data_IF_810161304058
#
_entry.id   IF_810161304058
#
_cell.length_a   1.000
_cell.length_b   1.000
_cell.length_c   1.000
_cell.angle_alpha   90.00
_cell.angle_beta   90.00
_cell.angle_gamma   90.00
#
_symmetry.space_group_name_H-M   'P 1'
#
loop_
_entity.id
_entity.type
_entity.pdbx_description
1 polymer ?
#
# COMPACT_ATOMS: atom_id res chain seq x y z
N UNK A 1 29.14 17.09 -11.94
CA UNK A 1 28.16 16.02 -10.82
C UNK A 1 27.02 16.75 -10.67
N UNK A 2 26.97 17.88 -10.50
CA UNK A 2 25.23 18.37 -9.94
C UNK A 2 24.79 18.36 -10.73
N UNK A 3 24.66 18.63 -12.14
CA UNK A 3 23.92 18.55 -13.65
C UNK A 3 23.39 17.55 -13.31
N UNK A 4 24.09 16.43 -13.36
CA UNK A 4 23.98 14.65 -13.28
C UNK A 4 22.80 14.79 -11.86
N UNK A 5 23.09 14.86 -10.93
CA UNK A 5 22.27 14.49 -9.33
C UNK A 5 21.10 15.11 -9.38
N UNK A 6 20.60 16.81 -10.43
CA UNK A 6 19.77 17.07 -10.46
C UNK A 6 18.60 16.33 -11.57
N UNK A 7 19.37 16.27 -12.64
CA UNK A 7 18.75 15.26 -13.61
C UNK A 7 18.44 14.21 -13.25
N UNK A 8 18.92 13.35 -12.47
CA UNK A 8 18.84 11.68 -12.46
C UNK A 8 17.92 11.87 -11.11
N UNK A 9 17.84 12.50 -10.36
CA UNK A 9 16.82 12.77 -8.83
C UNK A 9 15.57 12.50 -8.89
N UNK A 10 14.88 11.40 -8.07
CA UNK A 10 13.52 11.40 -8.66
C UNK A 10 13.35 10.08 -9.10
N UNK A 11 14.71 9.35 -9.92
CA UNK A 11 14.40 8.15 -10.37
C UNK A 11 15.17 6.73 -9.74
N UNK A 12 14.72 6.05 -9.78
CA UNK A 12 14.80 4.58 -9.51
C UNK A 12 16.21 3.91 -10.14
N UNK A 13 17.19 3.78 -9.42
CA UNK A 13 18.30 2.67 -10.15
C UNK A 13 18.09 1.80 -10.99
N UNK A 14 18.83 2.06 -12.09
CA UNK A 14 17.85 0.98 -13.24
C UNK A 14 19.28 0.47 -13.80
N UNK A 15 19.33 -0.93 -14.69
CA UNK A 15 20.49 -1.25 -15.68
C UNK A 15 21.48 -1.43 -14.57
N UNK A 16 21.78 -1.88 -13.49
CA UNK A 16 22.55 -2.44 -12.59
C UNK A 16 23.48 -3.41 -13.33
N UNK A 17 24.84 -3.17 -13.12
CA UNK A 17 25.95 -3.84 -14.10
C UNK A 17 27.02 -4.03 -13.43
N UNK A 18 27.94 -5.45 -13.00
CA UNK A 18 29.27 -5.59 -12.66
C UNK A 18 30.01 -6.13 -13.49
N UNK A 19 30.58 -5.60 -14.62
CA UNK A 19 31.42 -6.33 -15.90
C UNK A 19 32.46 -6.98 -15.19
N UNK A 20 33.67 -6.35 -14.51
CA UNK A 20 34.81 -6.76 -13.92
C UNK A 20 34.68 -6.89 -12.05
N UNK A 21 35.79 -7.48 -11.53
CA UNK A 21 36.10 -6.62 -10.39
C UNK A 21 36.23 -5.56 -10.31
N UNK A 22 35.58 -4.67 -9.43
CA UNK A 22 35.89 -3.41 -8.54
C UNK A 22 35.40 -2.99 -9.93
N UNK A 23 34.50 -3.08 -10.85
CA UNK A 23 33.76 -2.07 -11.85
C UNK A 23 32.24 -2.27 -11.69
N UNK A 24 31.77 -1.27 -11.62
CA UNK A 24 29.96 -1.34 -11.41
C UNK A 24 29.79 0.16 -12.67
N UNK A 25 28.03 -0.28 -12.89
CA UNK A 25 27.20 0.60 -13.76
C UNK A 25 26.13 0.93 -13.53
N UNK A 26 25.52 2.39 -13.57
CA UNK A 26 23.73 2.04 -13.32
C UNK A 26 23.38 3.25 -13.54
N UNK A 27 22.16 2.86 -14.20
CA UNK A 27 21.33 4.09 -14.96
C UNK A 27 20.23 4.40 -13.52
N UNK A 28 19.73 5.55 -13.98
CA UNK A 28 18.29 6.24 -13.38
C UNK A 28 17.24 6.08 -13.89
N UNK A 29 16.77 5.35 -14.38
CA UNK A 29 15.74 5.38 -15.87
C UNK A 29 16.32 5.64 -17.13
N UNK A 30 16.07 6.44 -17.64
CA UNK A 30 16.81 7.46 -18.67
C UNK A 30 16.99 8.53 -18.40
N UNK A 31 17.35 9.05 -17.51
CA UNK A 31 17.97 10.12 -17.00
C UNK A 31 18.86 10.74 -16.77
N UNK A 32 19.81 9.43 -16.57
CA UNK A 32 21.02 9.88 -16.69
C UNK A 32 21.75 8.26 -16.27
N UNK A 33 23.15 7.98 -16.36
CA UNK A 33 23.97 6.84 -16.17
C UNK A 33 25.37 7.22 -15.64
N UNK A 34 25.79 6.31 -14.84
CA UNK A 34 26.98 6.52 -13.92
C UNK A 34 27.59 5.10 -14.38
N UNK A 35 29.00 4.66 -14.24
CA UNK A 35 30.17 3.94 -14.40
C UNK A 35 31.16 4.20 -13.31
N UNK A 36 31.74 3.34 -12.39
CA UNK A 36 32.65 3.73 -11.14
C UNK A 36 33.89 2.16 -11.55
N UNK A 37 34.75 2.69 -11.41
CA UNK A 37 36.22 2.44 -11.43
C UNK A 37 36.88 1.99 -9.94
N UNK A 38 36.73 1.15 -9.36
CA UNK A 38 37.73 1.01 -8.17
C UNK A 38 39.17 -0.03 -8.45
N UNK A 39 39.28 -0.33 -9.54
CA UNK A 39 40.74 -1.03 -10.03
C UNK A 39 41.46 0.07 -10.21
N UNK A 40 42.70 -0.65 -10.42
CA UNK A 40 44.36 -0.16 -10.49
C UNK A 40 44.14 0.08 -11.91
N UNK A 41 43.52 -0.43 -12.95
CA UNK A 41 43.48 0.03 -14.63
C UNK A 41 42.44 0.34 -15.22
N UNK A 42 42.62 0.95 -15.97
CA UNK A 42 41.23 1.33 -16.94
C UNK A 42 40.96 0.22 -17.67
N UNK A 43 38.98 0.39 -17.32
CA UNK A 43 38.61 -1.09 -18.15
C UNK A 43 37.77 -0.28 -18.88
N UNK A 44 37.25 -1.51 -19.91
CA UNK A 44 37.05 -0.71 -21.20
C UNK A 44 35.43 -1.90 -21.33
N UNK A 45 34.00 -1.25 -20.89
CA UNK A 45 32.84 -2.64 -20.75
C UNK A 45 31.72 -1.90 -21.86
N UNK A 46 30.70 -2.61 -22.00
CA UNK A 46 29.55 -2.14 -23.02
C UNK A 46 28.32 -2.39 -21.77
N UNK A 47 27.71 -1.54 -21.33
CA UNK A 47 26.70 -1.11 -20.41
C UNK A 47 25.38 -0.88 -21.24
N UNK A 48 24.33 -1.85 -20.84
CA UNK A 48 22.71 -0.89 -20.54
C UNK A 48 22.73 -0.24 -20.47
N UNK A 49 22.36 0.95 -20.61
CA UNK A 49 22.03 2.53 -20.46
C UNK A 49 21.18 2.87 -19.83
N UNK A 50 20.28 2.84 -20.63
CA UNK A 50 18.69 2.86 -20.44
C UNK A 50 18.52 4.47 -21.31
N UNK A 51 19.28 5.12 -21.31
CA UNK A 51 19.10 6.03 -22.59
C UNK A 51 18.88 6.04 -23.77
N UNK A 52 18.47 7.28 -24.35
CA UNK A 52 17.88 7.35 -25.73
C UNK A 52 19.35 7.15 -26.99
N UNK A 53 19.39 6.77 -27.30
CA UNK A 53 20.56 6.70 -28.58
C UNK A 53 20.77 8.48 -28.78
N UNK A 54 22.06 8.90 -28.84
CA UNK A 54 22.29 9.89 -28.78
C UNK A 54 24.11 10.30 -28.29
N UNK A 55 24.59 11.22 -28.09
CA UNK A 55 25.45 11.52 -27.94
C UNK A 55 25.95 12.46 -26.79
N UNK A 56 26.46 12.22 -25.28
CA UNK A 56 25.95 13.05 -23.80
C UNK A 56 27.49 13.60 -23.46
N UNK A 57 27.51 14.53 -23.28
CA UNK A 57 28.76 15.04 -22.43
C UNK A 57 29.10 14.12 -21.37
N UNK A 58 30.48 14.12 -21.12
CA UNK A 58 30.93 12.95 -20.11
C UNK A 58 31.01 14.37 -18.81
N UNK A 59 30.02 14.22 -18.12
CA UNK A 59 30.49 15.25 -16.45
C UNK A 59 31.49 15.08 -15.51
N UNK A 60 32.15 13.84 -15.46
CA UNK A 60 33.25 13.75 -14.46
C UNK A 60 34.35 14.62 -15.54
N UNK A 61 34.47 14.87 -16.53
CA UNK A 61 35.60 16.11 -17.12
C UNK A 61 35.44 17.05 -17.73
N UNK A 62 33.58 17.54 -17.53
CA UNK A 62 33.13 18.56 -17.38
C UNK A 62 32.79 19.18 -19.18
N UNK A 63 32.02 17.65 -19.81
CA UNK A 63 32.01 17.51 -21.11
C UNK A 63 33.33 17.66 -22.22
N UNK A 64 34.52 17.08 -21.54
CA UNK A 64 35.50 17.24 -22.23
C UNK A 64 35.33 16.16 -23.55
N UNK A 65 35.13 14.85 -22.93
CA UNK A 65 34.57 13.76 -23.67
C UNK A 65 33.62 13.59 -23.87
N UNK A 66 33.02 12.79 -24.71
CA UNK A 66 30.90 12.65 -24.79
C UNK A 66 31.84 10.86 -24.88
N UNK A 67 30.25 10.59 -24.53
CA UNK A 67 29.47 9.03 -24.62
C UNK A 67 28.63 9.07 -25.43
N UNK A 68 28.87 8.30 -26.87
CA UNK A 68 27.64 7.90 -27.68
C UNK A 68 26.72 6.06 -27.16
N UNK A 69 25.55 5.98 -27.34
CA UNK A 69 24.05 5.40 -26.94
C UNK A 69 24.16 5.06 -28.06
N UNK A 70 23.44 3.68 -28.54
CA UNK A 70 23.34 3.49 -29.35
C UNK A 70 22.86 2.03 -29.29
N UNK A 71 21.44 1.79 -29.99
CA UNK A 71 20.37 0.84 -29.45
C UNK A 71 20.44 0.87 -27.84
N UNK A 72 20.39 1.81 -27.26
CA UNK A 72 20.24 1.90 -25.97
C UNK A 72 22.11 1.52 -24.73
N UNK A 73 22.57 1.24 -25.69
CA UNK A 73 24.12 0.48 -25.22
C UNK A 73 25.00 1.61 -24.85
N UNK A 74 25.92 1.69 -24.23
CA UNK A 74 27.60 2.47 -24.46
C UNK A 74 28.61 1.51 -24.53
N UNK A 75 29.57 1.63 -25.51
CA UNK A 75 30.72 0.57 -24.54
C UNK A 75 31.79 2.23 -23.83
N UNK A 76 32.37 1.94 -22.26
CA UNK A 76 32.69 2.36 -21.60
C UNK A 76 34.04 2.44 -21.36
N UNK A 77 35.14 3.18 -21.58
CA UNK A 77 36.28 3.02 -20.84
C UNK A 77 36.17 3.90 -19.97
N UNK A 78 36.15 3.39 -18.85
CA UNK A 78 36.34 3.96 -17.46
C UNK A 78 37.69 3.86 -16.59
N UNK A 79 38.13 4.99 -16.30
CA UNK A 79 39.61 5.04 -15.46
C UNK A 79 40.06 4.58 -14.83
N UNK A 80 41.24 3.99 -14.04
CA UNK A 80 41.66 3.25 -12.54
C UNK A 80 41.04 4.56 -11.87
N UNK A 81 40.44 3.82 -10.74
CA UNK A 81 39.71 4.96 -9.19
C UNK A 81 39.06 6.13 -9.95
N UNK A 82 38.65 5.52 -11.12
CA UNK A 82 37.60 7.05 -11.68
C UNK A 82 36.42 6.57 -11.99
N UNK A 83 35.68 7.56 -12.98
CA UNK A 83 34.39 7.13 -13.02
C UNK A 83 34.06 7.76 -14.31
N UNK A 84 32.60 7.44 -15.23
CA UNK A 84 32.49 8.05 -16.38
C UNK A 84 30.47 8.34 -15.83
N UNK A 85 30.19 9.50 -16.29
CA UNK A 85 28.85 9.45 -15.81
C UNK A 85 27.86 10.45 -16.92
N UNK A 86 27.14 10.49 -17.20
CA UNK A 86 26.55 11.57 -18.69
C UNK A 86 24.83 11.48 -17.85
N UNK A 87 24.13 12.55 -18.39
CA UNK A 87 22.55 12.36 -18.44
C UNK A 87 21.70 12.92 -19.79
N UNK A 88 20.26 12.84 -19.69
CA UNK A 88 19.80 13.40 -20.47
C UNK A 88 19.01 14.67 -19.94
N UNK A 89 19.22 16.10 -20.56
CA UNK A 89 17.98 16.83 -20.01
C UNK A 89 16.95 16.91 -20.15
N UNK A 90 16.59 16.50 -21.01
CA UNK A 90 15.09 16.73 -22.12
C UNK A 90 14.47 15.66 -21.95
N UNK A 91 15.02 14.24 -20.79
CA UNK A 91 14.24 13.27 -20.50
C UNK A 91 13.16 13.50 -19.78
N UNK A 92 12.03 13.02 -20.10
CA UNK A 92 10.78 13.33 -19.65
C UNK A 92 10.40 11.81 -19.40
N UNK A 93 10.37 11.24 -18.34
CA UNK A 93 9.61 9.96 -18.69
C UNK A 93 7.85 10.42 -18.48
N UNK A 94 7.71 9.44 -19.08
CA UNK A 94 6.08 9.48 -19.69
C UNK A 94 5.57 8.48 -19.60
N UNK A 95 6.28 6.57 -18.92
CA UNK A 95 5.53 5.86 -18.25
C UNK A 95 6.66 5.40 -17.11
N UNK A 96 5.50 4.55 -15.82
CA UNK A 96 6.74 3.98 -14.92
C UNK A 96 7.98 4.87 -14.65
N UNK A 97 7.81 5.99 -14.13
CA UNK A 97 9.11 6.42 -13.51
C UNK A 97 9.14 6.33 -12.05
N UNK A 98 8.76 5.70 -11.13
CA UNK A 98 9.26 5.34 -10.00
C UNK A 98 10.24 5.89 -9.64
N UNK A 99 10.26 6.68 -8.65
CA UNK A 99 11.47 7.60 -7.82
C UNK A 99 11.24 6.83 -6.24
N UNK A 100 12.02 6.20 -5.58
CA UNK A 100 12.68 5.86 -3.90
C UNK A 100 12.33 4.39 -3.84
N UNK A 101 13.22 4.07 -3.31
CA UNK A 101 13.11 2.67 -2.70
C UNK A 101 12.97 1.43 -2.53
N UNK A 102 13.78 0.14 -2.88
CA UNK A 102 13.98 -0.81 -2.86
C UNK A 102 12.13 -1.55 -3.43
N UNK A 103 12.57 -2.28 -4.72
CA UNK A 103 11.66 -3.41 -4.65
C UNK A 103 11.65 -4.02 -5.99
N UNK A 104 11.78 -5.40 -5.97
CA UNK A 104 12.27 -6.31 -6.98
C UNK A 104 10.98 -6.20 -8.01
N UNK A 105 10.27 -6.04 -9.11
CA UNK A 105 9.70 -6.52 -9.93
C UNK A 105 8.94 -5.92 -10.66
N UNK A 106 8.91 -4.79 -11.60
CA UNK A 106 8.95 -4.48 -12.57
C UNK A 106 7.50 -4.00 -12.73
N UNK A 107 6.41 -4.66 -12.46
CA UNK A 107 4.79 -4.14 -12.09
C UNK A 107 4.45 -3.70 -11.12
N UNK A 108 3.47 -2.96 -11.11
CA UNK A 108 2.65 -2.42 -9.91
C UNK A 108 1.31 -3.20 -10.07
N UNK A 109 0.80 -3.39 -8.70
CA UNK A 109 -0.32 -4.45 -8.48
C UNK A 109 -1.05 -3.26 -7.28
N UNK A 110 -2.47 -3.64 -7.51
CA UNK A 110 -3.87 -2.82 -7.14
C UNK A 110 -3.56 -3.69 -5.82
N UNK A 111 -3.46 -2.36 -4.74
CA UNK A 111 -3.35 -3.43 -2.94
C UNK A 111 -4.53 -2.66 -2.48
N UNK A 112 -5.74 -2.75 -1.85
CA UNK A 112 -6.82 -2.94 -1.49
C UNK A 112 -6.69 -2.79 -0.03
N UNK A 113 -6.46 -1.47 0.50
CA UNK A 113 -6.27 -1.34 2.16
C UNK A 113 -8.16 -0.84 2.79
N UNK A 114 -8.63 -2.17 3.11
CA UNK A 114 -9.82 -2.14 4.25
C UNK A 114 -9.42 -1.95 5.56
N UNK A 115 -9.86 -1.28 6.25
CA UNK A 115 -9.77 -0.53 7.63
C UNK A 115 -11.22 -0.71 8.24
N UNK A 116 -11.73 -1.35 9.58
CA UNK A 116 -12.79 -1.07 10.25
C UNK A 116 -12.57 0.08 11.13
N UNK A 117 -13.06 1.37 11.56
CA UNK A 117 -12.88 2.21 12.30
C UNK A 117 -13.64 3.57 12.70
N UNK A 118 -14.33 3.15 13.63
CA UNK A 118 -15.14 4.12 14.24
C UNK A 118 -14.44 5.79 14.79
N UNK A 119 -14.81 6.90 13.99
CA UNK A 119 -14.37 8.33 13.90
C UNK A 119 -15.38 9.29 14.67
N UNK A 120 -14.84 10.26 15.13
CA UNK A 120 -15.66 11.12 15.43
C UNK A 120 -16.19 12.04 14.16
N UNK A 121 -17.08 13.25 14.00
CA UNK A 121 -17.54 13.52 12.87
C UNK A 121 -15.87 14.97 12.46
N UNK A 122 -15.71 15.05 11.30
CA UNK A 122 -14.53 15.49 10.61
C UNK A 122 -12.85 15.09 11.26
N UNK A 123 -13.13 13.30 11.52
CA UNK A 123 -12.15 12.90 11.54
C UNK A 123 -11.86 11.72 10.17
N UNK A 124 -10.82 11.32 9.39
CA UNK A 124 -10.84 10.72 8.41
C UNK A 124 -9.89 9.68 8.54
N UNK A 125 -9.63 8.54 7.77
CA UNK A 125 -9.13 7.26 8.37
C UNK A 125 -7.66 7.69 6.79
N UNK A 126 -6.53 7.09 6.98
CA UNK A 126 -5.49 7.22 6.26
C UNK A 126 -4.70 6.08 6.09
N UNK A 127 -3.97 5.41 5.43
CA UNK A 127 -2.86 4.08 5.18
C UNK A 127 -1.46 5.07 5.36
N UNK A 128 -0.54 4.92 5.57
CA UNK A 128 0.88 5.60 5.60
C UNK A 128 1.52 3.97 5.42
N UNK A 129 2.88 3.93 4.97
CA UNK A 129 3.38 2.46 4.98
C UNK A 129 5.05 2.86 3.81
N UNK A 130 5.80 1.86 3.60
CA UNK A 130 7.37 2.26 3.86
C UNK A 130 7.75 2.00 1.98
N UNK A 131 6.55 2.06 1.16
CA UNK A 131 6.78 2.59 -0.33
C UNK A 131 6.58 3.87 -0.56
N UNK A 132 6.67 4.30 -1.38
CA UNK A 132 6.02 6.01 -2.19
C UNK A 132 5.17 6.28 -2.37
N UNK A 133 4.39 4.69 -3.00
CA UNK A 133 2.52 5.16 -2.78
C UNK A 133 2.10 5.26 -1.97
N UNK A 134 2.20 4.58 -0.40
CA UNK A 134 1.59 4.98 0.48
C UNK A 134 2.70 5.81 1.70
N UNK A 135 3.19 6.64 0.97
CA UNK A 135 3.89 7.92 1.20
C UNK A 135 4.76 8.02 2.26
N UNK A 136 5.78 6.46 2.31
CA UNK A 136 7.44 6.43 2.85
C UNK A 136 7.52 6.66 3.96
N UNK A 137 6.09 6.22 5.24
CA UNK A 137 5.89 6.84 6.37
C UNK A 137 5.67 8.24 6.72
N UNK A 138 5.78 8.97 5.74
CA UNK A 138 5.25 10.28 6.20
C UNK A 138 3.89 11.08 6.19
N UNK A 139 3.30 10.83 7.73
CA UNK A 139 1.39 11.01 7.58
C UNK A 139 1.13 12.53 6.68
N UNK A 140 1.82 13.21 6.02
CA UNK A 140 1.05 14.50 5.46
C UNK A 140 1.32 13.91 3.58
N UNK A 141 1.62 12.60 3.76
CA UNK A 141 1.87 12.06 1.92
C UNK A 141 1.19 10.85 2.01
N UNK A 142 -0.21 10.34 3.31
CA UNK A 142 -0.66 9.22 3.48
C UNK A 142 -2.23 9.82 2.78
N UNK A 143 -2.23 8.11 1.76
CA UNK A 143 -3.73 8.20 1.15
C UNK A 143 -4.59 7.91 2.03
N UNK A 144 -5.38 9.06 1.94
CA UNK A 144 -7.15 9.12 2.38
C UNK A 144 -8.03 7.67 1.96
N UNK A 145 -8.56 7.47 3.34
CA UNK A 145 -9.32 6.30 2.43
C UNK A 145 -10.67 6.96 2.32
N UNK A 146 -11.94 5.99 2.07
CA UNK A 146 -13.11 6.68 1.17
C UNK A 146 -14.12 6.16 2.65
N UNK A 147 -14.97 7.22 3.58
CA UNK A 147 -15.80 6.32 3.97
C UNK A 147 -17.30 6.01 3.58
N UNK A 148 -17.35 5.78 2.22
CA UNK A 148 -18.72 5.20 1.77
C UNK A 148 -19.28 4.08 2.28
N UNK A 149 -18.24 2.80 2.75
CA UNK A 149 -18.85 2.27 3.37
C UNK A 149 -18.67 2.04 5.30
N UNK A 150 -18.88 3.51 5.54
CA UNK A 150 -18.67 3.54 6.68
C UNK A 150 -19.45 2.28 8.20
N UNK A 151 -18.69 2.09 8.97
CA UNK A 151 -17.13 2.39 9.46
C UNK A 151 -15.99 1.69 9.07
N UNK A 152 -16.61 0.64 7.82
CA UNK A 152 -15.43 0.68 7.17
C UNK A 152 -14.93 1.38 5.88
N UNK A 153 -13.84 1.69 6.06
CA UNK A 153 -12.95 2.20 5.37
C UNK A 153 -12.17 1.70 4.18
N UNK A 154 -11.59 2.17 2.96
CA UNK A 154 -11.34 1.45 1.96
C UNK A 154 -10.69 2.68 1.07
N UNK A 155 -9.64 1.93 0.38
CA UNK A 155 -8.99 2.45 -0.78
C UNK A 155 -8.15 1.70 -1.75
N UNK A 156 -7.60 1.66 -2.58
CA UNK A 156 -7.23 0.98 -3.68
C UNK A 156 -5.79 1.64 -4.15
N UNK A 157 -4.45 1.21 -3.92
CA UNK A 157 -3.46 1.69 -4.29
C UNK A 157 -2.55 0.95 -5.16
N UNK A 158 -1.99 1.50 -6.59
CA UNK A 158 -0.85 0.82 -7.07
C UNK A 158 0.09 0.92 -6.03
N UNK A 159 0.48 -0.58 -5.74
CA UNK A 159 1.33 -0.09 -5.09
C UNK A 159 2.54 -1.32 -5.93
N UNK A 160 3.85 -1.46 -5.45
CA UNK A 160 4.52 -2.10 -5.75
C UNK A 160 4.62 -3.78 -6.18
N UNK A 161 4.64 -4.48 -7.35
CA UNK A 161 4.19 -6.01 -6.96
C UNK A 161 5.17 -7.32 -7.12
N UNK A 162 5.42 -8.28 -6.05
CA UNK A 162 6.56 -8.68 -5.52
C UNK A 162 6.93 -8.30 -4.15
N UNK A 163 6.19 -7.54 -3.96
CA UNK A 163 6.36 -6.67 -2.65
C UNK A 163 6.31 -7.48 -1.24
N UNK A 164 7.63 -6.92 -0.43
CA UNK A 164 7.12 -6.92 0.88
C UNK A 164 6.73 -5.69 1.35
N UNK A 165 5.75 -5.05 2.05
CA UNK A 165 5.24 -4.03 2.32
C UNK A 165 4.69 -3.47 3.65
N UNK A 166 5.48 -2.86 4.38
CA UNK A 166 5.18 -2.61 5.91
C UNK A 166 4.41 -0.90 5.73
N UNK A 167 3.21 -0.90 6.65
CA UNK A 167 2.02 0.06 6.32
C UNK A 167 1.14 -0.01 7.87
N UNK A 168 0.55 1.28 8.31
CA UNK A 168 0.11 1.33 9.24
C UNK A 168 -1.58 2.20 9.17
N UNK A 169 -2.23 2.49 9.83
CA UNK A 169 -3.72 3.17 9.81
C UNK A 169 -3.40 4.40 10.79
N UNK A 170 -3.69 5.36 9.92
CA UNK A 170 -3.88 6.47 11.19
C UNK A 170 -4.98 7.82 10.73
N UNK A 171 -5.38 8.19 11.86
CA UNK A 171 -7.05 9.46 11.71
C UNK A 171 -6.09 10.57 12.04
N UNK A 172 -6.80 11.34 10.86
CA UNK A 172 -6.44 12.59 11.12
C UNK A 172 -7.39 13.47 11.35
N UNK A 173 -7.49 14.61 12.60
CA UNK A 173 -9.12 15.38 12.63
C UNK A 173 -8.91 16.54 11.47
N UNK A 174 -9.99 17.17 11.92
CA UNK A 174 -10.11 18.32 11.33
C UNK A 174 -8.63 19.65 11.09
N UNK A 175 -8.06 19.35 12.27
CA UNK A 175 -7.09 20.37 12.78
C UNK A 175 -5.89 19.88 12.16
N UNK A 176 -5.81 18.29 11.42
CA UNK A 176 -4.30 17.52 11.02
C UNK A 176 -3.65 16.99 12.17
N UNK A 177 -4.28 16.97 13.42
CA UNK A 177 -4.05 16.21 14.54
C UNK A 177 -3.36 14.58 13.67
N UNK A 178 -2.25 14.22 13.92
CA UNK A 178 -2.22 12.78 13.39
C UNK A 178 -2.59 11.43 14.82
N UNK A 179 -2.94 10.88 14.50
CA UNK A 179 -3.52 9.74 15.93
C UNK A 179 -3.09 8.24 14.77
N UNK A 180 -1.69 7.44 14.85
CA UNK A 180 -1.60 6.24 14.78
C UNK A 180 -2.05 5.18 15.60
N UNK A 181 -2.64 4.04 14.77
CA UNK A 181 -2.92 2.65 15.39
C UNK A 181 -1.74 2.12 16.48
N UNK A 182 -2.14 1.92 17.24
CA UNK A 182 -1.43 1.25 18.42
C UNK A 182 -0.45 0.24 18.33
N UNK A 183 -0.92 -0.69 17.47
CA UNK A 183 -0.29 -1.97 17.22
C UNK A 183 1.84 -1.44 16.33
N UNK A 184 1.67 -3.17 16.04
CA UNK A 184 3.55 -3.13 15.46
C UNK A 184 2.78 -2.71 13.78
N UNK A 185 4.08 -2.05 12.96
CA UNK A 185 3.48 -2.00 11.83
C UNK A 185 3.12 -3.65 11.21
N UNK A 186 2.07 -3.14 10.18
CA UNK A 186 1.22 -4.02 9.82
C UNK A 186 2.09 -4.75 8.26
N UNK A 187 1.96 -5.89 7.79
CA UNK A 187 2.65 -6.57 6.86
C UNK A 187 2.17 -6.90 5.48
N UNK A 188 1.91 -6.14 4.18
CA UNK A 188 1.39 -6.83 3.12
C UNK A 188 1.89 -6.95 1.79
N UNK A 189 2.25 -8.89 1.65
CA UNK A 189 2.85 -9.29 0.75
C UNK A 189 2.31 -8.98 -0.52
N UNK A 190 2.99 -8.36 -1.93
CA UNK A 190 2.44 -8.26 -2.81
C UNK A 190 3.02 -9.37 -3.67
N UNK A 191 1.77 -9.65 -4.98
CA UNK A 191 2.51 -11.14 -5.83
C UNK A 191 1.81 -10.05 -7.30
N UNK A 192 1.47 -10.83 -8.42
CA UNK A 192 1.57 -10.11 -9.93
C UNK A 192 0.21 -9.69 -9.64
N UNK A 193 -1.19 -9.97 -8.78
CA UNK A 193 -2.01 -10.31 -8.77
C UNK A 193 -2.82 -9.26 -7.86
N UNK A 194 -3.84 -8.35 -7.83
CA UNK A 194 -4.69 -7.98 -6.86
C UNK A 194 -4.82 -8.49 -5.66
N UNK A 195 -4.68 -7.55 -4.41
CA UNK A 195 -4.40 -7.88 -3.47
C UNK A 195 -5.12 -7.61 -2.19
N UNK A 196 -5.83 -7.85 -0.90
CA UNK A 196 -6.60 -7.06 -0.35
C UNK A 196 -5.73 -7.31 1.43
N UNK A 197 -5.77 -6.37 1.87
CA UNK A 197 -5.79 -6.24 3.34
C UNK A 197 -7.06 -5.97 4.35
N UNK A 198 -7.84 -6.67 4.91
CA UNK A 198 -9.28 -5.99 5.68
C UNK A 198 -8.24 -6.47 7.21
N UNK A 199 -8.76 -5.03 7.61
CA UNK A 199 -8.06 -4.50 9.16
C UNK A 199 -8.70 -4.23 9.98
N UNK A 200 -9.01 -4.16 11.16
CA UNK A 200 -9.72 -3.67 12.26
C UNK A 200 -8.79 -2.72 13.38
N UNK A 201 -9.34 -1.20 13.73
CA UNK A 201 -8.44 -0.63 14.51
C UNK A 201 -7.77 -0.81 15.70
N UNK A 202 -6.63 -0.93 15.77
CA UNK A 202 -6.11 -1.53 16.86
C UNK A 202 -6.28 -2.96 17.42
N UNK A 203 -6.82 -3.90 16.44
CA UNK A 203 -6.75 -5.25 16.29
C UNK A 203 -4.99 -5.55 15.64
N UNK A 204 -4.10 -5.95 16.35
CA UNK A 204 -2.62 -6.22 15.57
C UNK A 204 -2.74 -8.01 14.33
N UNK A 205 -2.57 -7.86 13.33
CA UNK A 205 -2.29 -8.78 12.72
C UNK A 205 -1.98 -10.52 13.50
N UNK A 206 -1.20 -10.37 14.39
CA UNK A 206 -0.54 -11.50 15.28
C UNK A 206 -1.74 -12.18 16.12
N UNK A 207 -2.56 -10.79 16.37
CA UNK A 207 -3.77 -11.26 17.08
C UNK A 207 -5.51 -10.94 16.44
N UNK A 208 -5.50 -10.90 15.27
CA UNK A 208 -6.91 -10.69 15.09
C UNK A 208 -7.00 -12.28 13.64
N UNK A 209 -8.34 -12.31 13.78
CA UNK A 209 -8.84 -13.49 12.54
C UNK A 209 -10.43 -13.01 12.00
N UNK A 210 -10.44 -13.76 10.77
CA UNK A 210 -11.65 -13.26 10.10
C UNK A 210 -13.15 -14.43 10.39
N UNK A 211 -14.07 -13.26 11.10
CA UNK A 211 -15.29 -14.14 11.25
C UNK A 211 -16.31 -13.39 10.11
N UNK A 212 -16.89 -14.28 9.54
CA UNK A 212 -18.37 -13.93 8.58
C UNK A 212 -19.37 -13.86 9.45
N UNK A 213 -20.00 -12.97 10.02
CA UNK A 213 -20.70 -12.74 9.96
C UNK A 213 -22.59 -13.08 8.85
N UNK A 214 -22.94 -13.62 9.13
CA UNK A 214 -24.52 -13.86 8.33
C UNK A 214 -25.60 -14.18 9.00
N UNK A 215 -26.53 -13.58 8.34
CA UNK A 215 -27.90 -13.47 9.01
C UNK A 215 -29.27 -13.57 7.64
N UNK A 216 -29.78 -14.29 8.20
CA UNK A 216 -31.26 -14.42 6.78
C UNK A 216 -31.93 -13.32 7.51
N UNK A 217 -32.42 -12.24 6.97
CA UNK A 217 -33.72 -11.51 7.18
C UNK A 217 -34.14 -10.75 6.19
N UNK A 218 -35.48 -10.61 6.03
CA UNK A 218 -35.78 -9.94 5.02
C UNK A 218 -36.54 -8.17 5.47
N UNK A 219 -35.86 -7.40 4.58
CA UNK A 219 -36.43 -5.86 4.97
C UNK A 219 -37.34 -4.98 4.20
N UNK A 220 -37.47 -4.07 4.46
CA UNK A 220 -38.40 -2.97 3.91
C UNK A 220 -37.70 -2.06 2.48
N UNK A 221 -37.91 -1.50 1.81
CA UNK A 221 -37.16 -1.10 0.85
C UNK A 221 -36.97 0.01 1.23
N UNK A 222 -35.42 0.93 1.42
CA UNK A 222 -34.60 1.34 2.03
C UNK A 222 -33.70 1.05 3.35
N UNK A 223 -34.22 -0.11 3.74
CA UNK A 223 -33.68 -0.34 5.27
C UNK A 223 -32.71 -1.70 5.08
N UNK A 224 -31.67 -1.68 5.51
CA UNK A 224 -30.50 -2.47 5.49
C UNK A 224 -30.37 -3.11 6.88
N UNK A 225 -29.43 -4.35 6.88
CA UNK A 225 -28.87 -5.01 8.03
C UNK A 225 -27.76 -4.63 8.48
N UNK A 226 -27.12 -4.44 9.68
CA UNK A 226 -25.78 -4.35 10.31
C UNK A 226 -25.84 -5.05 11.30
N UNK A 227 -24.39 -5.42 11.99
CA UNK A 227 -23.77 -6.09 12.74
C UNK A 227 -23.10 -5.40 13.80
N UNK A 228 -23.53 -5.29 15.12
CA UNK A 228 -22.84 -4.25 16.58
C UNK A 228 -22.45 -5.37 17.45
N UNK A 229 -21.30 -5.22 18.30
CA UNK A 229 -21.50 -6.33 19.50
C UNK A 229 -20.48 -5.54 20.63
N UNK A 230 -19.98 -6.36 21.56
CA UNK A 230 -19.33 -5.85 22.57
C UNK A 230 -17.56 -5.36 22.63
N UNK A 231 -17.12 -5.78 21.36
CA UNK A 231 -15.44 -5.61 21.23
C UNK A 231 -15.78 -4.50 20.54
N UNK A 232 -14.39 -3.66 20.45
CA UNK A 232 -14.15 -2.60 19.61
C UNK A 232 -14.75 -3.23 18.33
N UNK A 233 -13.91 -3.69 17.45
CA UNK A 233 -13.86 -4.23 16.13
C UNK A 233 -14.97 -4.62 15.59
N UNK A 234 -16.10 -4.50 16.53
CA UNK A 234 -18.01 -4.52 16.14
C UNK A 234 -18.19 -3.22 17.16
N UNK A 235 -18.09 -2.35 16.67
CA UNK A 235 -18.69 -0.91 17.60
C UNK A 235 -18.87 -0.49 18.42
N UNK A 236 -18.45 -1.66 19.63
CA UNK A 236 -18.84 -1.33 21.05
C UNK A 236 -20.18 -1.19 21.45
N UNK A 237 -21.05 -1.68 20.98
CA UNK A 237 -22.58 -1.54 21.43
C UNK A 237 -22.69 -0.30 21.04
N UNK A 238 -22.03 0.72 20.04
CA UNK A 238 -22.35 2.17 19.48
C UNK A 238 -22.96 1.59 18.35
N UNK A 239 -24.14 1.86 17.54
CA UNK A 239 -25.07 1.62 17.20
C UNK A 239 -24.76 2.96 15.71
N UNK A 240 -24.32 3.69 15.77
CA UNK A 240 -23.43 4.75 14.84
C UNK A 240 -22.07 4.07 13.80
N UNK A 241 -21.43 3.07 15.18
CA UNK A 241 -20.79 2.27 14.13
C UNK A 241 -20.65 0.80 13.81
N UNK A 242 -21.71 0.40 14.00
CA UNK A 242 -22.23 -0.68 13.28
C UNK A 242 -21.98 -1.29 11.90
N UNK A 243 -21.35 -2.07 11.73
CA UNK A 243 -20.82 -2.74 10.45
C UNK A 243 -22.07 -3.22 9.15
N UNK A 244 -22.20 -2.48 8.30
CA UNK A 244 -23.28 -2.55 7.09
C UNK A 244 -22.49 -4.24 6.51
N UNK A 245 -24.06 -5.05 6.36
CA UNK A 245 -23.74 -6.02 5.73
C UNK A 245 -24.14 -6.38 3.92
N UNK A 246 -23.39 -7.05 3.61
CA UNK A 246 -24.20 -7.07 1.95
C UNK A 246 -25.09 -7.75 1.95
N UNK A 247 -26.13 -7.13 0.95
CA UNK A 247 -27.29 -8.23 0.41
C UNK A 247 -27.12 -8.67 -0.70
N UNK A 248 -26.15 -9.53 -1.01
CA UNK A 248 -25.62 -9.75 -2.45
C UNK A 248 -26.65 -11.08 -2.61
N UNK A 249 -26.76 -11.77 -1.92
CA UNK A 249 -27.57 -13.29 -1.71
C UNK A 249 -28.88 -12.73 -1.03
N UNK A 250 -29.21 -11.95 -1.11
CA UNK A 250 -30.70 -11.59 -0.45
C UNK A 250 -31.99 -12.67 -0.36
N UNK A 251 -32.50 -13.01 0.86
CA UNK A 251 -32.44 -12.46 1.74
C UNK A 251 -31.15 -12.98 3.14
N UNK A 252 -30.53 -13.58 2.48
CA UNK A 252 -29.42 -13.88 3.23
C UNK A 252 -28.15 -12.22 3.20
N UNK A 253 -27.71 -11.84 4.14
CA UNK A 253 -26.91 -11.14 4.17
C UNK A 253 -25.67 -11.11 5.15
N UNK A 254 -24.76 -10.67 4.55
CA UNK A 254 -23.44 -11.68 4.67
C UNK A 254 -21.92 -10.51 5.09
N UNK A 255 -20.97 -10.80 5.96
CA UNK A 255 -19.53 -9.78 5.70
C UNK A 255 -18.44 -10.45 6.61
N UNK A 256 -17.55 -10.46 5.53
CA UNK A 256 -16.20 -10.95 6.65
C UNK A 256 -15.86 -9.79 7.37
N UNK A 257 -15.05 -10.01 8.54
CA UNK A 257 -15.24 -8.76 9.72
C UNK A 257 -13.94 -9.17 10.40
N UNK A 258 -12.89 -8.71 10.85
CA UNK A 258 -11.65 -9.32 11.39
C UNK A 258 -11.90 -8.60 12.98
N UNK A 259 -11.85 -9.69 13.90
CA UNK A 259 -12.01 -9.41 15.21
C UNK A 259 -10.96 -9.97 15.71
N UNK A 260 -10.98 -9.72 17.01
CA UNK A 260 -9.79 -10.65 17.76
C UNK A 260 -9.64 -11.87 18.19
N UNK A 261 -8.72 -12.79 17.38
CA UNK A 261 -8.49 -14.20 18.13
C UNK A 261 -8.79 -14.73 19.52
N UNK A 262 -8.67 -16.07 19.96
CA UNK A 262 -9.18 -16.29 21.01
C UNK A 262 -10.30 -15.23 22.58
N UNK A 263 -11.13 -15.04 21.74
CA UNK A 263 -11.63 -13.51 22.26
C UNK A 263 -13.03 -14.14 22.19
N UNK A 264 -14.07 -14.37 23.71
CA UNK A 264 -15.30 -14.14 23.96
C UNK A 264 -15.96 -13.35 23.73
N UNK A 265 -16.75 -12.87 23.00
CA UNK A 265 -17.71 -11.65 22.50
C UNK A 265 -19.25 -11.54 22.47
N UNK A 266 -19.88 -10.76 22.90
CA UNK A 266 -21.62 -10.27 22.22
C UNK A 266 -21.56 -9.74 21.15
N UNK A 267 -23.04 -10.05 20.26
CA UNK A 267 -23.01 -9.01 18.96
C UNK A 267 -24.33 -9.02 19.05
N UNK A 268 -25.33 -8.67 18.70
CA UNK A 268 -26.78 -8.57 17.90
C UNK A 268 -26.59 -7.75 16.16
N UNK A 269 -27.12 -8.46 15.56
CA UNK A 269 -28.25 -7.44 13.84
C UNK A 269 -29.28 -6.58 14.17
N UNK A 270 -28.73 -5.52 13.85
CA UNK A 270 -29.54 -3.96 13.63
C UNK A 270 -29.74 -3.94 12.26
N UNK A 271 -31.07 -3.65 12.16
CA UNK A 271 -32.08 -3.00 10.68
C UNK A 271 -32.16 -1.38 11.00
N UNK A 272 -31.29 -0.68 10.12
CA UNK A 272 -31.72 0.56 9.53
C UNK A 272 -32.12 0.70 8.51
N UNK A 273 -33.54 1.72 8.74
CA UNK A 273 -34.36 2.78 7.68
C UNK A 273 -33.03 3.84 7.03
N UNK A 274 -33.93 4.63 5.93
CA UNK A 274 -33.35 5.78 5.58
C UNK A 274 -33.11 6.85 6.21
N UNK A 275 -33.58 6.82 7.64
CA UNK A 275 -33.99 7.84 8.47
C UNK A 275 -32.62 7.81 9.24
N UNK A 276 -31.75 6.65 9.60
CA UNK A 276 -31.17 6.27 10.79
C UNK A 276 -31.98 5.68 11.82
N UNK A 277 -33.34 5.28 12.23
CA UNK A 277 -33.82 4.91 13.04
C UNK A 277 -33.41 3.50 13.13
N UNK A 278 -33.28 2.67 14.15
CA UNK A 278 -32.67 1.47 14.71
C UNK A 278 -33.63 0.38 15.12
N UNK A 279 -33.71 -0.69 14.35
CA UNK A 279 -34.33 -2.17 15.12
C UNK A 279 -33.69 -2.89 15.75
N UNK A 280 -33.64 -3.14 16.40
CA UNK A 280 -32.69 -4.62 16.69
C UNK A 280 -33.61 -6.02 16.63
N UNK A 281 -32.27 -7.09 16.96
CA UNK A 281 -33.15 -8.10 17.08
C UNK A 281 -33.86 -8.48 18.50
N UNK A 282 -35.29 -9.37 18.22
CA UNK A 282 -35.64 -9.20 19.97
C UNK A 282 -34.43 -10.57 20.42
N UNK A 283 -34.92 -11.01 21.99
CA UNK A 283 -34.48 -11.81 22.43
C UNK A 283 -32.85 -11.13 23.35
N UNK A 284 -31.79 -12.09 23.85
CA UNK A 284 -30.70 -12.05 24.17
C UNK A 284 -29.53 -11.66 23.26
N UNK A 285 -28.89 -11.17 24.05
CA UNK A 285 -27.37 -10.72 22.98
C UNK A 285 -26.50 -12.40 22.01
N UNK A 286 -26.74 -12.65 21.09
CA UNK A 286 -25.89 -13.72 20.63
C UNK A 286 -24.45 -13.37 21.25
N UNK A 287 -23.86 -14.63 21.24
CA UNK A 287 -22.35 -14.91 22.04
C UNK A 287 -21.52 -15.92 20.69
N UNK A 288 -20.14 -15.56 20.46
CA UNK A 288 -19.53 -16.17 20.12
C UNK A 288 -17.74 -16.14 20.50
N UNK A 289 -17.14 -16.90 20.47
CA UNK A 289 -15.61 -17.37 21.05
C UNK A 289 -14.68 -17.59 20.21
N UNK A 290 -14.00 -16.58 19.08
CA UNK A 290 -13.19 -17.10 18.11
C UNK A 290 -12.05 -17.82 18.99
N UNK A 291 -11.27 -19.21 18.22
CA UNK A 291 -10.61 -19.81 18.09
C UNK A 291 -8.99 -18.76 18.22
N UNK A 292 -7.95 -19.82 17.64
CA UNK A 292 -6.53 -19.37 17.36
C UNK A 292 -6.53 -19.50 15.60
N UNK A 293 -7.48 -19.91 14.96
CA UNK A 293 -7.20 -20.52 13.54
C UNK A 293 -7.90 -18.81 13.05
N UNK A 294 -8.54 -19.08 11.48
CA UNK A 294 -9.14 -18.54 10.47
C UNK A 294 -10.61 -18.83 9.83
N UNK A 295 -11.35 -18.39 9.06
CA UNK A 295 -11.88 -18.86 8.10
C UNK A 295 -13.15 -19.13 9.39
N UNK A 296 -13.45 -18.39 10.43
CA UNK A 296 -14.44 -18.92 11.34
C UNK A 296 -15.97 -18.03 10.37
N UNK A 297 -17.46 -18.39 10.92
CA UNK A 297 -18.24 -17.84 9.79
C UNK A 297 -19.57 -18.25 11.18
N UNK A 298 -20.67 -17.38 11.18
CA UNK A 298 -21.80 -17.75 12.01
C UNK A 298 -22.95 -17.72 10.91
N UNK A 299 -23.73 -18.40 10.64
CA UNK A 299 -25.43 -18.70 10.15
C UNK A 299 -26.51 -18.29 11.07
N UNK A 300 -26.77 -17.17 11.28
CA UNK A 300 -27.86 -17.01 12.01
C UNK A 300 -29.36 -16.32 11.28
N UNK A 301 -30.50 -17.01 12.09
CA UNK A 301 -31.75 -16.06 11.30
C UNK A 301 -32.40 -15.18 12.29
N UNK A 302 -32.62 -13.95 11.81
CA UNK A 302 -33.30 -12.87 12.61
C UNK A 302 -34.40 -13.17 13.77
N UNK A 303 -33.92 -12.74 15.06
CA UNK A 303 -35.03 -12.66 15.62
C UNK A 303 -36.10 -11.99 15.90
#
# INVERSE_FOLDING_TARGET
MIGWHNAAAGYSVANWQSPASNVIGFGRGGAGFVAVNNSSGANTSTYTTGLADGTYPNVIDSGATSVTVTGGRASLTVPAKGAVAFYDPDYVCTVNCGGGGTDPGTGTVTATFGEYASTASGTDVYVVGSVPALGGWNPANAVKLSSSGYPVWKTDVSVPGNSAIAYKYIKKDSSGNVTWESNANRTLTTGTTAVAADNSWNVADADATDLTFGVTATTVYGTNVYVVGSVPSLGSWNTADAIPLSSASYPYWGRLVIVPKSTSFTYKYIKKDASGTVTWESGSNRAYTTGSGAGYAVSDTWN
#
